data_IF_581454416879
#
_entry.id   IF_581454416879
#
_cell.length_a   1.000
_cell.length_b   1.000
_cell.length_c   1.000
_cell.angle_alpha   90.00
_cell.angle_beta   90.00
_cell.angle_gamma   90.00
#
_symmetry.space_group_name_H-M   'P 1'
#
loop_
_entity.id
_entity.type
_entity.pdbx_description
1 polymer ?
#
# COMPACT_ATOMS: atom_id res chain seq x y z
N UNK A 1 -13.86 35.22 51.16
CA UNK A 1 -13.79 33.94 52.28
C UNK A 1 -12.69 32.84 51.71
N UNK A 2 -11.82 32.37 52.34
CA UNK A 2 -10.64 31.33 53.16
C UNK A 2 -10.00 31.31 51.52
N UNK A 3 -8.90 31.15 51.89
CA UNK A 3 -7.40 30.39 51.79
C UNK A 3 -6.76 30.25 50.17
N UNK A 4 -5.42 30.64 49.87
CA UNK A 4 -4.46 30.19 49.31
C UNK A 4 -3.69 29.13 49.93
N UNK A 5 -2.90 28.39 49.35
CA UNK A 5 -1.56 28.98 48.73
C UNK A 5 -1.32 27.36 47.58
N UNK A 6 -0.07 27.57 46.80
CA UNK A 6 1.02 27.80 46.53
C UNK A 6 1.87 26.68 47.33
N UNK A 7 2.38 26.48 46.70
CA UNK A 7 4.01 25.58 46.37
C UNK A 7 4.40 25.59 44.88
N UNK A 8 5.31 25.92 44.74
CA UNK A 8 6.93 26.23 44.86
C UNK A 8 7.47 24.56 44.37
N UNK A 9 9.37 24.67 44.37
CA UNK A 9 10.28 23.81 43.95
C UNK A 9 10.74 23.39 42.46
N UNK A 10 11.27 23.68 41.80
CA UNK A 10 12.29 24.10 42.14
C UNK A 10 13.65 24.03 41.32
N UNK A 11 14.46 24.19 41.41
CA UNK A 11 16.45 25.16 40.55
C UNK A 11 16.34 24.12 39.38
N UNK A 12 16.89 24.57 38.73
CA UNK A 12 18.50 24.93 38.49
C UNK A 12 19.72 23.79 38.97
N UNK A 13 21.15 23.91 38.03
CA UNK A 13 21.67 25.15 37.56
C UNK A 13 22.78 24.19 36.59
N UNK A 14 23.22 24.03 35.13
CA UNK A 14 24.28 24.29 34.52
C UNK A 14 25.76 23.60 35.00
N UNK A 15 26.27 23.71 34.24
CA UNK A 15 28.06 23.19 33.99
C UNK A 15 28.09 22.23 33.43
N UNK A 16 28.94 21.58 32.92
CA UNK A 16 30.06 22.30 32.23
C UNK A 16 30.75 21.43 30.51
N UNK A 17 31.20 22.08 29.69
CA UNK A 17 32.21 22.00 28.55
C UNK A 17 33.42 22.32 29.36
N UNK A 18 34.60 21.48 28.69
CA UNK A 18 35.08 21.15 27.22
C UNK A 18 36.03 19.87 27.10
N UNK A 19 36.23 19.84 25.31
CA UNK A 19 37.31 19.64 25.01
C UNK A 19 38.49 18.83 25.39
N UNK A 20 38.97 17.52 24.76
CA UNK A 20 40.96 17.69 24.59
C UNK A 20 41.34 16.52 23.20
N UNK A 21 42.06 17.33 22.62
CA UNK A 21 42.39 17.18 21.40
C UNK A 21 43.76 15.47 21.27
N UNK A 22 43.97 15.40 19.54
CA UNK A 22 44.55 14.42 19.61
C UNK A 22 45.84 14.49 20.38
N UNK A 23 46.69 13.36 19.55
CA UNK A 23 47.80 13.39 18.55
C UNK A 23 47.80 12.17 17.87
N UNK A 24 48.50 12.03 16.64
CA UNK A 24 48.92 10.91 15.56
C UNK A 24 50.67 10.89 15.65
N UNK A 25 51.35 10.22 15.21
CA UNK A 25 52.32 9.85 14.33
C UNK A 25 52.11 8.52 13.79
N UNK A 26 53.12 8.34 12.60
CA UNK A 26 53.25 7.12 11.63
C UNK A 26 54.46 6.74 11.59
N UNK A 27 54.14 5.47 10.82
CA UNK A 27 55.51 4.83 9.71
C UNK A 27 54.86 3.31 9.30
N UNK A 28 54.69 2.98 8.00
CA UNK A 28 55.58 3.10 6.73
C UNK A 28 57.08 2.21 7.29
N UNK A 29 57.01 1.01 6.45
CA UNK A 29 57.99 0.48 5.79
C UNK A 29 57.84 -0.60 4.41
N UNK A 30 58.61 -0.67 3.69
CA UNK A 30 58.02 -0.82 2.25
C UNK A 30 58.63 -2.73 1.99
N UNK A 31 58.21 -3.19 1.36
CA UNK A 31 59.11 -3.78 -0.32
C UNK A 31 58.81 -5.48 -1.02
N UNK A 32 58.52 -5.16 -2.16
CA UNK A 32 59.02 -6.30 -3.13
C UNK A 32 58.92 -7.91 -2.82
N UNK A 33 58.09 -8.25 -4.11
CA UNK A 33 58.55 -8.71 -5.13
C UNK A 33 57.62 -9.27 -6.29
N UNK A 34 58.00 -8.86 -7.50
CA UNK A 34 57.60 -9.44 -8.71
C UNK A 34 56.22 -10.54 -8.71
N UNK A 35 55.63 -10.70 -10.13
CA UNK A 35 56.68 -10.15 -11.59
C UNK A 35 55.51 -10.05 -12.81
N UNK A 36 55.82 -9.17 -13.78
CA UNK A 36 54.88 -9.57 -15.03
C UNK A 36 56.22 -9.86 -15.92
N UNK A 37 55.92 -9.83 -17.00
CA UNK A 37 54.68 -9.17 -18.19
C UNK A 37 53.98 -10.34 -19.53
N UNK A 38 53.34 -10.43 -20.39
CA UNK A 38 53.68 -10.10 -21.50
C UNK A 38 51.88 -9.84 -22.25
N UNK A 39 52.23 -8.38 -22.82
CA UNK A 39 51.43 -8.01 -24.16
C UNK A 39 52.36 -8.46 -25.29
N UNK A 40 51.62 -8.59 -26.77
CA UNK A 40 50.98 -7.39 -27.48
C UNK A 40 49.75 -7.37 -28.07
N UNK A 41 48.46 -7.23 -29.01
CA UNK A 41 48.82 -6.37 -29.89
C UNK A 41 47.84 -5.42 -30.50
N UNK A 42 47.79 -4.10 -31.31
CA UNK A 42 46.74 -3.74 -31.85
C UNK A 42 47.00 -3.61 -33.03
N UNK A 43 45.95 -3.09 -33.85
CA UNK A 43 44.82 -1.68 -34.65
C UNK A 43 43.14 -2.05 -34.34
N UNK A 44 42.95 -0.64 -34.50
CA UNK A 44 43.18 0.22 -35.27
C UNK A 44 41.94 1.34 -34.87
N UNK A 45 41.81 2.78 -35.71
CA UNK A 45 41.08 3.63 -35.95
C UNK A 45 40.18 2.97 -37.10
N UNK A 46 39.15 3.51 -37.40
CA UNK A 46 38.04 5.31 -37.43
C UNK A 46 36.76 4.97 -37.87
N UNK A 47 35.82 5.93 -37.30
CA UNK A 47 34.99 6.64 -38.04
C UNK A 47 34.57 7.65 -37.36
N UNK A 48 33.96 9.12 -37.93
CA UNK A 48 33.43 10.81 -37.52
C UNK A 48 32.06 9.83 -38.30
N UNK A 49 30.90 10.50 -37.30
CA UNK A 49 30.24 11.44 -37.66
C UNK A 49 28.84 11.85 -37.12
N UNK A 50 28.38 13.34 -36.73
CA UNK A 50 26.70 13.53 -36.43
C UNK A 50 26.36 13.38 -34.38
N UNK A 51 26.45 14.66 -34.25
CA UNK A 51 25.31 15.05 -33.10
C UNK A 51 23.93 14.59 -33.97
N UNK A 52 22.85 14.55 -33.16
CA UNK A 52 21.57 15.29 -33.35
C UNK A 52 20.51 14.29 -32.26
N UNK A 53 20.13 15.37 -31.58
CA UNK A 53 18.96 14.49 -30.64
C UNK A 53 17.40 13.67 -31.10
N UNK A 54 17.53 12.43 -30.28
CA UNK A 54 16.25 12.68 -30.06
C UNK A 54 16.43 11.56 -28.79
N UNK A 55 15.82 11.76 -27.57
CA UNK A 55 15.82 11.46 -26.44
C UNK A 55 14.36 10.88 -26.53
N UNK A 56 14.52 8.96 -26.43
CA UNK A 56 13.79 8.32 -26.21
C UNK A 56 13.59 7.58 -25.06
N UNK A 57 12.76 8.69 -24.21
CA UNK A 57 12.91 8.18 -22.55
C UNK A 57 12.61 6.74 -22.50
N UNK A 58 13.65 5.67 -22.32
CA UNK A 58 13.41 4.67 -21.85
C UNK A 58 12.67 4.62 -20.90
N UNK A 59 11.35 3.64 -20.03
CA UNK A 59 10.49 3.62 -19.11
C UNK A 59 12.03 3.67 -17.76
N UNK A 60 11.97 4.46 -17.32
CA UNK A 60 13.40 3.85 -16.09
C UNK A 60 13.03 2.92 -15.40
N UNK A 61 13.29 1.83 -15.10
CA UNK A 61 13.07 0.45 -14.47
C UNK A 61 12.91 0.77 -13.03
N UNK A 62 11.58 1.38 -12.37
CA UNK A 62 11.84 1.24 -10.60
C UNK A 62 12.91 0.21 -9.87
N UNK A 63 13.93 0.49 -9.95
CA UNK A 63 14.87 -0.10 -8.24
C UNK A 63 15.18 -1.39 -8.19
N UNK A 64 15.83 -1.92 -8.24
CA UNK A 64 16.71 -3.16 -7.71
C UNK A 64 16.35 -3.24 -6.23
N UNK A 65 15.01 -3.05 -5.62
CA UNK A 65 15.61 -3.25 -3.89
C UNK A 65 15.66 -4.87 -3.90
N UNK A 66 16.84 -5.31 -3.74
CA UNK A 66 17.10 -6.85 -3.06
C UNK A 66 16.25 -7.61 -2.43
N UNK A 67 16.01 -8.70 -3.07
CA UNK A 67 15.38 -9.79 -1.78
C UNK A 67 15.60 -9.91 -0.72
N UNK A 68 14.50 -9.75 0.16
CA UNK A 68 14.05 -10.26 1.20
C UNK A 68 14.34 -8.83 2.33
N UNK A 69 14.29 -7.57 1.73
CA UNK A 69 14.20 -6.71 2.98
C UNK A 69 13.01 -6.36 3.24
N UNK A 70 11.84 -6.72 4.40
CA UNK A 70 10.96 -6.65 4.37
C UNK A 70 10.94 -4.96 4.92
N UNK A 71 9.90 -3.94 4.28
CA UNK A 71 10.56 -2.64 4.21
C UNK A 71 9.83 -2.26 5.82
N UNK A 72 10.19 -0.48 6.59
CA UNK A 72 9.16 -0.35 7.65
C UNK A 72 8.25 0.22 7.54
N UNK A 73 7.15 -0.11 8.25
CA UNK A 73 5.80 0.47 8.17
C UNK A 73 5.33 2.20 9.02
N UNK A 74 4.99 2.90 8.53
CA UNK A 74 4.45 4.16 9.42
C UNK A 74 4.03 4.40 10.64
N UNK A 75 3.97 4.72 11.12
CA UNK A 75 3.60 4.75 12.53
C UNK A 75 1.56 5.11 12.21
N UNK A 76 0.93 4.79 13.32
CA UNK A 76 -0.26 4.84 13.04
C UNK A 76 -0.85 6.13 12.51
N UNK A 77 -0.27 7.44 13.08
CA UNK A 77 -0.38 8.63 13.27
C UNK A 77 0.40 9.61 11.32
N UNK A 78 1.72 8.82 11.19
CA UNK A 78 1.60 8.91 9.39
C UNK A 78 0.85 8.47 8.93
N UNK A 79 0.37 7.16 8.89
CA UNK A 79 -0.53 6.72 7.85
C UNK A 79 -2.18 7.49 7.65
N UNK A 80 -2.35 8.15 9.15
CA UNK A 80 -3.16 8.91 8.98
C UNK A 80 -3.10 10.23 8.40
N UNK A 81 -1.84 10.87 8.15
CA UNK A 81 -1.47 11.79 7.86
C UNK A 81 -1.26 11.63 6.48
N UNK A 82 -1.03 10.72 6.01
CA UNK A 82 -0.89 10.24 4.75
C UNK A 82 -1.84 9.70 3.87
N UNK A 83 -3.07 9.42 4.16
CA UNK A 83 -4.21 9.50 4.42
C UNK A 83 -4.99 11.18 4.32
N UNK A 84 -5.20 11.70 5.11
CA UNK A 84 -5.10 13.00 5.14
C UNK A 84 -5.48 14.35 4.26
N UNK A 85 -3.98 14.02 3.93
CA UNK A 85 -2.98 14.77 2.62
C UNK A 85 -3.39 13.97 1.79
N UNK A 86 -3.96 12.70 1.34
CA UNK A 86 -4.62 12.75 0.11
C UNK A 86 -5.73 13.28 -0.65
N UNK A 87 -6.42 13.74 0.71
CA UNK A 87 -7.67 14.08 0.42
C UNK A 87 -7.54 15.60 0.15
N UNK A 88 -6.48 16.46 1.18
CA UNK A 88 -6.78 17.93 1.31
C UNK A 88 -5.53 18.49 0.49
N UNK A 89 -4.24 17.95 0.22
CA UNK A 89 -3.12 18.62 -0.02
C UNK A 89 -3.41 19.09 -1.72
N UNK A 90 -2.75 20.32 -1.73
CA UNK A 90 -3.48 21.36 -2.70
C UNK A 90 -2.50 21.04 -3.57
N UNK A 91 -1.93 20.42 -3.58
CA UNK A 91 -0.43 20.45 -5.03
C UNK A 91 0.38 18.81 -4.88
N UNK A 92 -0.69 17.53 -5.66
CA UNK A 92 -0.02 16.31 -4.92
C UNK A 92 1.43 15.81 -5.89
N UNK A 93 2.16 17.01 -6.91
CA UNK A 93 3.12 16.59 -7.23
C UNK A 93 4.10 16.69 -6.27
N UNK A 94 4.01 17.95 -5.19
CA UNK A 94 5.23 18.24 -4.38
C UNK A 94 5.11 17.01 -3.10
N UNK A 95 3.67 16.39 -3.11
CA UNK A 95 3.46 15.16 -1.49
C UNK A 95 4.35 14.08 -2.41
N UNK A 96 3.51 13.85 -3.94
CA UNK A 96 4.59 12.18 -4.62
C UNK A 96 6.03 12.52 -4.22
N UNK A 97 6.58 13.82 -5.05
CA UNK A 97 7.87 13.51 -4.28
C UNK A 97 8.78 13.34 -3.23
N UNK A 98 8.00 13.87 -1.84
CA UNK A 98 8.25 13.30 -0.78
C UNK A 98 7.69 12.21 -0.05
N UNK A 99 6.97 11.64 -1.05
CA UNK A 99 6.30 9.88 -0.95
C UNK A 99 7.34 9.40 -1.25
N UNK A 100 8.39 9.68 -2.95
CA UNK A 100 9.23 8.46 -2.94
C UNK A 100 10.35 8.62 -2.31
N UNK A 101 11.07 9.73 -1.67
CA UNK A 101 11.98 10.03 -1.27
C UNK A 101 11.81 9.08 0.26
N UNK A 102 10.70 8.75 0.82
CA UNK A 102 10.03 7.77 1.98
C UNK A 102 9.98 6.26 1.22
N UNK A 103 9.64 6.19 0.33
CA UNK A 103 9.29 4.74 -0.28
C UNK A 103 10.53 4.22 -0.82
N UNK A 104 11.68 4.82 -1.12
CA UNK A 104 13.10 4.45 -1.59
C UNK A 104 13.63 4.22 -0.43
N UNK A 105 13.47 4.68 0.93
CA UNK A 105 13.98 4.07 2.38
C UNK A 105 13.96 3.19 3.11
N UNK A 106 12.71 2.67 1.96
CA UNK A 106 11.89 1.38 2.65
C UNK A 106 10.29 1.47 3.64
N UNK A 107 9.87 2.68 3.39
CA UNK A 107 8.42 3.20 3.89
C UNK A 107 7.56 2.26 2.86
N UNK A 108 6.93 0.86 3.51
CA UNK A 108 5.96 0.56 2.59
C UNK A 108 4.12 0.80 2.45
N UNK A 109 3.95 1.84 3.69
CA UNK A 109 2.79 2.64 3.43
C UNK A 109 2.89 4.21 2.64
N UNK A 110 4.22 4.50 2.76
CA UNK A 110 4.41 5.87 1.74
C UNK A 110 4.12 5.40 0.17
N UNK A 111 5.03 3.72 -0.14
CA UNK A 111 5.49 3.38 -1.73
C UNK A 111 3.40 3.12 -1.89
N UNK A 112 2.45 2.47 -0.52
CA UNK A 112 0.91 2.27 -0.71
C UNK A 112 0.17 3.91 -1.14
N UNK A 113 0.91 4.69 -0.39
CA UNK A 113 0.06 5.93 -0.80
C UNK A 113 0.36 6.60 -2.29
N UNK A 114 1.37 6.32 -2.74
CA UNK A 114 2.14 6.68 -4.03
C UNK A 114 1.00 5.71 -5.42
N UNK A 115 0.68 4.82 -4.68
CA UNK A 115 0.21 3.72 -5.61
C UNK A 115 -1.40 4.10 -5.84
N UNK A 116 -1.90 4.96 -4.47
CA UNK A 116 -3.46 5.32 -4.14
C UNK A 116 -3.57 6.74 -4.93
N UNK A 117 -2.43 7.53 -4.95
CA UNK A 117 -2.21 9.33 -5.27
C UNK A 117 -2.05 9.21 -7.20
N UNK A 118 -1.42 8.10 -7.57
CA UNK A 118 -1.38 7.77 -9.16
C UNK A 118 -2.60 7.14 -9.57
N UNK A 119 -2.88 6.52 -8.88
CA UNK A 119 -4.31 5.94 -9.23
C UNK A 119 -5.84 6.99 -9.43
N UNK A 120 -5.28 7.38 -8.19
CA UNK A 120 -6.56 9.02 -8.35
C UNK A 120 -6.29 10.70 -9.40
N UNK A 121 -4.55 10.56 -9.31
CA UNK A 121 -4.84 11.34 -11.02
C UNK A 121 -4.92 10.80 -11.92
N UNK A 122 -4.33 9.57 -11.93
CA UNK A 122 -5.26 8.71 -13.34
C UNK A 122 -6.27 8.94 -13.76
N UNK A 123 -7.25 8.40 -13.00
CA UNK A 123 -8.83 8.96 -12.90
C UNK A 123 -9.42 10.26 -12.97
N UNK A 124 -8.59 11.30 -12.58
CA UNK A 124 -9.09 12.61 -12.55
C UNK A 124 -8.66 13.72 -14.18
N UNK A 125 -7.20 12.99 -14.46
CA UNK A 125 -6.98 13.07 -15.55
C UNK A 125 -7.19 12.17 -16.83
N UNK A 126 -8.17 11.20 -16.61
CA UNK A 126 -8.14 10.39 -17.35
C UNK A 126 -8.93 11.13 -18.73
N UNK A 127 -9.91 12.19 -18.92
CA UNK A 127 -10.44 12.83 -20.04
C UNK A 127 -10.52 14.04 -19.51
N UNK A 128 -10.53 14.99 -20.98
CA UNK A 128 -10.85 16.45 -20.66
C UNK A 128 -12.30 16.70 -20.91
N UNK A 129 -13.00 17.52 -20.06
CA UNK A 129 -14.40 17.74 -19.77
C UNK A 129 -14.40 18.43 -21.19
N UNK A 130 -15.37 17.72 -21.36
CA UNK A 130 -16.59 18.25 -22.75
C UNK A 130 -17.66 18.62 -22.29
N UNK A 131 -17.54 20.06 -22.34
CA UNK A 131 -19.04 20.60 -22.11
C UNK A 131 -20.26 20.18 -22.60
N UNK A 132 -21.24 20.02 -22.47
CA UNK A 132 -22.28 19.43 -23.68
C UNK A 132 -22.62 21.37 -24.35
N UNK A 133 -23.49 20.94 -25.37
CA UNK A 133 -23.85 22.18 -26.55
C UNK A 133 -24.21 23.03 -25.83
N UNK A 134 -23.08 24.76 -25.56
CA UNK A 134 -23.51 25.32 -25.19
C UNK A 134 -24.93 26.00 -25.57
N UNK A 135 -25.98 26.01 -24.65
CA UNK A 135 -26.96 26.65 -24.71
C UNK A 135 -27.08 28.07 -24.92
N UNK A 136 -27.77 28.96 -26.09
CA UNK A 136 -28.29 30.50 -25.82
C UNK A 136 -28.76 30.80 -24.55
N UNK A 137 -28.05 31.96 -23.94
CA UNK A 137 -28.29 32.27 -23.01
C UNK A 137 -28.17 31.93 -21.41
N UNK A 138 -27.73 30.27 -21.37
CA UNK A 138 -27.54 29.29 -20.09
C UNK A 138 -25.79 30.06 -20.28
N UNK A 139 -24.88 30.07 -18.87
CA UNK A 139 -23.80 30.12 -18.59
C UNK A 139 -23.01 29.12 -18.93
N UNK A 140 -22.36 28.33 -19.27
CA UNK A 140 -20.72 27.61 -19.50
C UNK A 140 -21.03 26.53 -18.25
N UNK A 141 -21.29 25.69 -18.01
CA UNK A 141 -21.39 24.43 -17.36
C UNK A 141 -19.66 24.13 -16.78
N UNK A 142 -19.67 24.59 -15.54
CA UNK A 142 -18.19 24.45 -14.58
C UNK A 142 -18.10 22.64 -14.76
N UNK A 143 -16.68 22.75 -14.88
CA UNK A 143 -16.39 21.26 -14.95
C UNK A 143 -16.39 20.75 -13.29
N UNK A 144 -17.34 19.76 -12.85
CA UNK A 144 -17.45 19.32 -11.73
C UNK A 144 -16.03 18.63 -10.90
N UNK A 145 -14.89 18.25 -11.97
CA UNK A 145 -13.41 18.07 -11.43
C UNK A 145 -12.61 19.00 -11.22
N UNK A 146 -13.06 20.46 -12.11
CA UNK A 146 -11.80 21.66 -11.87
C UNK A 146 -11.13 21.28 -10.61
N UNK A 147 -11.43 21.39 -9.35
CA UNK A 147 -10.46 21.32 -8.08
C UNK A 147 -9.66 20.13 -7.89
N UNK A 148 -10.32 19.34 -8.16
CA UNK A 148 -9.45 17.74 -8.52
C UNK A 148 -8.24 17.99 -9.65
N UNK A 149 -8.49 18.38 -10.27
CA UNK A 149 -7.82 18.80 -11.99
C UNK A 149 -6.31 19.56 -11.74
N UNK A 150 -6.77 20.80 -10.83
CA UNK A 150 -5.64 21.36 -10.05
C UNK A 150 -4.74 20.60 -9.25
N UNK A 151 -5.28 20.10 -8.49
CA UNK A 151 -4.35 19.48 -7.60
C UNK A 151 -3.61 18.14 -7.99
N UNK A 152 -3.99 17.25 -9.63
CA UNK A 152 -3.30 16.66 -10.34
C UNK A 152 -2.23 17.55 -11.29
N UNK A 153 -2.66 18.98 -11.51
CA UNK A 153 -2.25 19.44 -12.83
C UNK A 153 -0.68 19.47 -13.02
N UNK A 154 0.00 19.12 -12.00
CA UNK A 154 1.82 18.81 -11.65
C UNK A 154 2.31 17.39 -12.25
N UNK A 155 1.49 16.66 -12.50
CA UNK A 155 1.34 15.49 -12.75
C UNK A 155 1.21 14.88 -14.40
N UNK A 156 0.77 16.48 -15.44
CA UNK A 156 0.84 16.26 -16.77
C UNK A 156 -0.71 16.39 -17.25
N UNK A 157 -1.01 17.21 -18.53
CA UNK A 157 -2.29 17.23 -19.20
C UNK A 157 -3.06 16.21 -18.82
N UNK A 158 -4.46 16.94 -19.00
CA UNK A 158 -5.38 15.74 -19.09
C UNK A 158 -5.64 15.28 -20.30
N UNK A 159 -5.61 13.81 -20.56
CA UNK A 159 -5.39 12.92 -21.63
C UNK A 159 -5.37 11.84 -21.12
N UNK A 160 -6.02 10.38 -21.88
CA UNK A 160 -5.56 9.00 -21.79
C UNK A 160 -4.21 8.11 -21.72
N UNK A 161 -2.92 9.17 -22.44
CA UNK A 161 -1.96 8.89 -22.20
C UNK A 161 -1.40 8.99 -20.44
N UNK A 162 -1.29 10.38 -20.02
CA UNK A 162 -1.08 10.96 -19.27
C UNK A 162 -2.06 9.51 -17.81
N UNK A 163 -2.87 9.79 -18.05
CA UNK A 163 -3.97 8.58 -17.18
C UNK A 163 -3.09 7.08 -17.59
N UNK A 164 -3.03 6.75 -18.41
CA UNK A 164 -2.23 5.27 -18.89
C UNK A 164 -0.95 5.12 -18.10
N UNK A 165 0.02 6.13 -18.70
CA UNK A 165 1.01 6.12 -17.56
C UNK A 165 0.94 6.46 -16.33
N UNK A 166 0.23 7.45 -15.55
CA UNK A 166 -0.25 7.24 -13.78
C UNK A 166 -0.84 6.03 -13.80
N UNK A 167 -1.55 5.37 -14.42
CA UNK A 167 -2.06 4.01 -14.00
C UNK A 167 -0.95 2.83 -14.28
N UNK A 168 -0.06 3.26 -14.58
CA UNK A 168 1.40 1.90 -14.98
C UNK A 168 1.91 2.12 -14.05
N UNK A 169 2.53 3.37 -13.09
CA UNK A 169 3.50 4.18 -12.03
C UNK A 169 2.59 3.74 -10.79
N UNK A 170 1.25 3.48 -10.51
CA UNK A 170 0.36 3.06 -9.90
C UNK A 170 0.27 1.58 -9.16
N UNK A 171 0.43 1.35 -10.51
CA UNK A 171 1.11 -0.38 -10.17
C UNK A 171 1.97 -0.73 -9.91
N UNK A 172 3.17 -0.22 -10.53
CA UNK A 172 4.61 -0.24 -10.26
C UNK A 172 4.86 0.36 -8.66
N UNK A 173 4.29 1.26 -7.90
CA UNK A 173 4.55 1.85 -6.82
C UNK A 173 3.57 0.74 -5.79
N UNK A 174 2.54 0.25 -6.06
CA UNK A 174 1.98 -1.15 -5.37
C UNK A 174 2.51 -2.41 -5.83
N UNK A 175 3.22 -2.80 -6.21
CA UNK A 175 4.45 -4.09 -6.04
C UNK A 175 5.17 -3.59 -5.52
N UNK A 176 5.98 -2.88 -5.36
CA UNK A 176 6.67 -2.10 -4.14
C UNK A 176 6.42 -2.19 -2.78
N UNK A 177 5.38 -1.21 -3.13
CA UNK A 177 4.43 -1.81 -1.45
C UNK A 177 4.32 -3.05 -1.07
N UNK A 178 3.87 -3.76 -1.88
CA UNK A 178 3.68 -5.26 -1.46
C UNK A 178 5.16 -5.91 -1.57
N UNK A 179 6.12 -5.75 -1.99
CA UNK A 179 7.25 -6.24 -1.68
C UNK A 179 7.91 -5.47 -0.19
N UNK A 180 7.69 -4.62 -0.36
CA UNK A 180 8.56 -3.99 1.47
C UNK A 180 7.02 -4.76 2.61
N UNK A 181 6.04 -5.04 2.26
CA UNK A 181 5.27 -5.87 3.14
C UNK A 181 3.88 -4.71 3.57
N UNK A 182 3.16 -4.12 2.90
CA UNK A 182 2.24 -3.26 3.30
C UNK A 182 0.80 -4.06 2.90
N UNK A 183 0.39 -4.65 4.06
CA UNK A 183 -0.50 -5.75 3.99
C UNK A 183 -1.62 -5.74 3.06
N UNK A 184 -2.13 -4.75 2.18
CA UNK A 184 -3.43 -4.34 1.63
C UNK A 184 -2.48 -4.67 0.37
N UNK A 185 -1.12 -4.42 -0.24
CA UNK A 185 -0.34 -4.49 -1.45
C UNK A 185 -0.21 -5.53 -1.85
N UNK A 186 0.30 -6.51 -0.54
CA UNK A 186 0.58 -8.17 -0.55
C UNK A 186 -1.13 -8.97 -1.06
N UNK A 187 -2.01 -8.51 -0.21
CA UNK A 187 -3.32 -9.02 -0.72
C UNK A 187 -3.68 -9.00 -2.30
N UNK A 188 -3.53 -7.53 -2.48
CA UNK A 188 -3.92 -6.89 -3.65
C UNK A 188 -3.37 -8.04 -4.79
N UNK A 189 -1.49 -8.14 -4.77
CA UNK A 189 -1.04 -8.86 -5.75
C UNK A 189 -1.21 -9.94 -5.89
N UNK A 190 -1.39 -10.83 -4.20
CA UNK A 190 -1.89 -11.90 -4.06
C UNK A 190 -3.18 -12.36 -4.89
N UNK A 191 -3.62 -12.08 -5.58
CA UNK A 191 -4.84 -12.11 -6.27
C UNK A 191 -5.44 -13.76 -6.67
N UNK A 192 -4.38 -14.08 -7.25
CA UNK A 192 -4.38 -15.57 -8.12
C UNK A 192 -3.68 -16.71 -6.63
N UNK A 193 -3.16 -16.25 -6.02
CA UNK A 193 -2.44 -17.21 -4.56
C UNK A 193 -3.72 -17.81 -4.45
N UNK A 194 -3.92 -19.00 -4.49
CA UNK A 194 -4.86 -20.15 -3.42
C UNK A 194 -4.88 -20.15 -2.33
N UNK A 195 -4.79 -19.75 -1.31
CA UNK A 195 -4.89 -20.21 -0.22
C UNK A 195 -4.98 -21.02 0.39
N UNK A 196 -4.41 -22.36 0.74
CA UNK A 196 -4.36 -23.86 1.26
C UNK A 196 -4.99 -24.04 2.46
N UNK A 197 -5.66 -24.78 3.31
CA UNK A 197 -6.40 -24.98 4.68
C UNK A 197 -5.35 -26.24 4.71
N UNK A 198 -4.56 -26.64 4.21
CA UNK A 198 -3.63 -27.63 4.00
C UNK A 198 -2.72 -28.30 3.15
N UNK A 199 -1.79 -28.96 3.74
CA UNK A 199 -0.40 -29.39 3.31
C UNK A 199 0.63 -28.44 2.87
N UNK A 200 2.04 -28.20 2.52
CA UNK A 200 3.07 -27.14 2.65
C UNK A 200 2.67 -25.61 2.05
N UNK A 201 2.68 -25.02 2.85
CA UNK A 201 2.16 -23.58 2.38
C UNK A 201 3.49 -23.16 1.41
N UNK A 202 2.60 -21.58 0.52
CA UNK A 202 4.04 -21.92 -0.26
C UNK A 202 4.65 -20.61 0.30
N UNK A 203 5.50 -19.71 -0.22
CA UNK A 203 5.80 -18.27 0.23
C UNK A 203 5.07 -17.07 0.26
N UNK A 204 3.89 -17.64 -1.01
CA UNK A 204 2.77 -16.35 -1.13
C UNK A 204 2.08 -16.44 -0.67
N UNK A 205 1.41 -17.71 -0.29
CA UNK A 205 0.62 -17.83 0.66
C UNK A 205 0.67 -17.50 2.17
N UNK A 206 2.35 -17.69 2.90
CA UNK A 206 2.60 -17.61 3.84
C UNK A 206 2.78 -15.58 4.41
N UNK A 207 3.04 -15.30 2.87
CA UNK A 207 2.88 -13.64 3.23
C UNK A 207 1.85 -13.10 2.84
N UNK A 208 0.68 -13.93 2.15
CA UNK A 208 -0.93 -13.31 2.49
C UNK A 208 -1.64 -13.48 3.48
N UNK A 209 -1.24 -14.79 4.14
CA UNK A 209 -1.65 -14.83 5.54
C UNK A 209 -1.04 -14.05 6.44
N UNK A 210 0.16 -13.84 6.35
CA UNK A 210 0.69 -12.59 7.59
C UNK A 210 0.02 -11.36 7.42
N UNK A 211 -0.09 -10.95 5.95
CA UNK A 211 -0.67 -9.56 5.65
C UNK A 211 -2.33 -9.34 6.09
N UNK A 212 -3.12 -10.51 5.90
CA UNK A 212 -4.38 -10.91 6.67
C UNK A 212 -4.32 -10.84 7.89
N UNK A 213 -3.47 -11.51 8.95
CA UNK A 213 -3.54 -11.60 10.07
C UNK A 213 -3.14 -10.02 11.08
N UNK A 214 -1.97 -9.52 9.89
CA UNK A 214 -2.16 -8.13 10.58
C UNK A 214 -2.72 -6.73 10.34
N UNK A 215 -3.80 -7.20 9.20
CA UNK A 215 -5.09 -6.59 9.04
C UNK A 215 -6.12 -6.70 9.81
N UNK A 216 -6.46 -7.83 10.94
CA UNK A 216 -7.25 -8.57 11.89
C UNK A 216 -6.46 -7.96 12.72
N UNK A 217 -5.85 -7.88 13.13
CA UNK A 217 -5.24 -6.92 14.16
C UNK A 217 -5.48 -5.27 14.22
N UNK A 218 -5.06 -5.08 12.84
CA UNK A 218 -5.47 -3.29 12.78
C UNK A 218 -6.74 -3.34 12.92
N UNK A 219 -7.76 -4.11 12.88
CA UNK A 219 -9.12 -3.93 12.71
C UNK A 219 -9.84 -3.28 11.44
N UNK A 220 -8.86 -3.52 10.13
CA UNK A 220 -9.53 -3.23 8.83
C UNK A 220 -10.37 -4.26 8.02
N UNK A 221 -11.26 -4.57 8.95
CA UNK A 221 -12.37 -5.12 7.95
C UNK A 221 -12.60 -4.86 7.04
N UNK A 222 -13.46 -3.72 6.82
CA UNK A 222 -13.44 -3.27 5.74
C UNK A 222 -12.20 -3.61 4.11
N UNK A 223 -11.57 -3.40 4.49
CA UNK A 223 -10.18 -4.26 3.26
C UNK A 223 -10.19 -5.16 3.54
N UNK A 224 -10.63 -6.38 4.22
CA UNK A 224 -10.59 -8.12 4.77
C UNK A 224 -11.82 -8.18 3.81
N UNK A 225 -12.82 -7.69 3.93
CA UNK A 225 -13.77 -7.77 3.09
C UNK A 225 -13.57 -7.79 1.33
N UNK A 226 -12.54 -6.58 0.73
CA UNK A 226 -12.62 -6.68 -0.63
C UNK A 226 -11.16 -7.26 -0.68
N UNK A 227 -10.76 -7.78 0.49
CA UNK A 227 -10.18 -8.93 -0.01
C UNK A 227 -10.14 -10.70 0.13
N UNK A 228 -11.62 -10.54 0.33
CA UNK A 228 -12.44 -11.86 0.60
C UNK A 228 -12.54 -13.11 -0.34
N UNK A 229 -11.96 -12.61 -2.00
CA UNK A 229 -12.21 -13.47 -2.53
C UNK A 229 -10.34 -14.46 -2.45
N UNK A 230 -9.56 -14.17 -2.17
CA UNK A 230 -8.10 -14.91 -1.88
C UNK A 230 -8.71 -15.65 -0.58
N UNK A 231 -9.22 -15.39 0.61
CA UNK A 231 -9.89 -16.39 1.29
C UNK A 231 -10.59 -17.55 0.96
N UNK A 232 -11.22 -17.69 -0.50
CA UNK A 232 -12.03 -18.66 -1.10
C UNK A 232 -11.78 -19.66 -0.60
N UNK A 233 -10.73 -20.22 -1.17
CA UNK A 233 -9.98 -21.16 -1.02
C UNK A 233 -9.45 -22.12 0.45
N UNK A 234 -9.77 -20.99 1.56
CA UNK A 234 -9.35 -21.99 2.71
C UNK A 234 -9.79 -23.03 2.82
N UNK A 235 -10.91 -23.30 2.82
CA UNK A 235 -11.42 -24.53 2.77
C UNK A 235 -13.23 -24.42 3.20
N UNK A 236 -13.65 -25.50 1.59
CA UNK A 236 -15.58 -25.28 2.44
C UNK A 236 -16.31 -24.63 1.63
N UNK A 237 -17.17 -25.36 1.80
CA UNK A 237 -18.69 -24.87 0.94
C UNK A 237 -19.16 -23.38 1.32
N UNK A 238 -18.89 -22.26 0.15
CA UNK A 238 -18.97 -21.08 0.70
C UNK A 238 -18.57 -20.25 1.13
N UNK A 239 -16.91 -20.75 1.66
CA UNK A 239 -16.65 -19.94 3.02
C UNK A 239 -16.50 -18.40 3.00
N UNK A 240 -16.10 -18.27 1.25
CA UNK A 240 -16.35 -16.70 0.95
C UNK A 240 -17.07 -15.76 1.25
N UNK A 241 -18.50 -16.32 0.94
CA UNK A 241 -19.75 -15.48 1.81
C UNK A 241 -19.74 -16.04 3.85
N UNK A 242 -19.63 -16.55 4.29
CA UNK A 242 -18.84 -16.60 5.73
C UNK A 242 -18.03 -15.64 5.73
N UNK A 243 -16.61 -15.05 5.43
CA UNK A 243 -16.32 -14.54 5.46
C UNK A 243 -16.50 -13.03 5.01
N UNK A 244 -17.46 -12.52 4.13
CA UNK A 244 -17.73 -11.21 3.60
C UNK A 244 -18.76 -10.83 4.88
N UNK A 245 -19.32 -11.93 5.24
CA UNK A 245 -20.50 -11.54 6.46
C UNK A 245 -19.60 -11.34 7.46
N UNK A 246 -18.95 -12.46 7.94
CA UNK A 246 -18.50 -12.20 9.43
C UNK A 246 -17.33 -10.52 9.90
N UNK A 247 -17.01 -10.28 8.22
CA UNK A 247 -15.71 -9.45 8.57
C UNK A 247 -17.32 -7.64 8.23
N UNK A 248 -17.86 -8.17 7.51
CA UNK A 248 -19.13 -6.51 7.25
C UNK A 248 -19.53 -6.57 8.79
N UNK A 249 -20.15 -7.67 9.64
CA UNK A 249 -20.32 -7.07 10.91
C UNK A 249 -19.59 -6.52 12.02
N UNK A 250 -17.92 -6.84 11.92
CA UNK A 250 -17.27 -6.13 12.72
C UNK A 250 -16.60 -4.57 11.75
N UNK A 251 -16.94 -4.69 10.39
CA UNK A 251 -17.03 -3.54 9.79
C UNK A 251 -17.78 -2.51 10.90
N UNK A 252 -17.23 -0.76 11.10
CA UNK A 252 -17.64 0.19 11.54
C UNK A 252 -18.65 0.82 10.07
N UNK A 253 -20.05 0.99 10.89
CA UNK A 253 -21.15 1.24 10.17
C UNK A 253 -20.95 2.43 9.46
N UNK A 254 -20.69 2.37 7.97
CA UNK A 254 -20.53 3.74 7.02
C UNK A 254 -20.93 5.10 7.15
N UNK A 255 -20.48 6.13 7.73
CA UNK A 255 -21.17 7.37 7.64
C UNK A 255 -22.24 7.25 6.11
N UNK A 256 -23.20 8.27 6.30
CA UNK A 256 -24.15 8.05 5.18
C UNK A 256 -23.82 9.33 4.17
N UNK A 257 -23.67 8.63 2.80
CA UNK A 257 -22.83 9.32 2.09
C UNK A 257 -22.20 9.10 0.57
N UNK A 258 -20.99 7.93 1.15
CA UNK A 258 -20.32 7.06 0.44
C UNK A 258 -20.92 5.86 0.16
N UNK A 259 -20.97 5.06 -0.89
CA UNK A 259 -21.42 4.04 -1.23
C UNK A 259 -20.34 2.85 -0.67
N UNK A 260 -20.83 2.25 0.77
CA UNK A 260 -20.43 0.85 1.21
C UNK A 260 -20.92 -0.28 0.73
N UNK A 261 -20.89 -0.30 -0.45
CA UNK A 261 -21.65 -1.34 -1.63
C UNK A 261 -21.18 -2.94 -1.14
N UNK A 262 -20.04 -2.62 -0.75
CA UNK A 262 -19.24 -4.08 -0.14
C UNK A 262 -19.86 -4.84 0.71
N UNK A 263 -20.57 -3.91 1.73
CA UNK A 263 -21.24 -4.28 3.26
C UNK A 263 -22.87 -4.06 3.07
N UNK A 264 -23.12 -3.49 2.25
CA UNK A 264 -24.98 -3.31 2.22
C UNK A 264 -25.51 -5.14 1.82
N UNK A 265 -26.42 -4.74 3.30
CA UNK A 265 -27.29 -5.70 3.01
C UNK A 265 -28.16 -6.36 1.75
N UNK A 266 -28.34 -5.17 1.50
CA UNK A 266 -29.09 -5.16 -0.05
C UNK A 266 -28.28 -6.47 -1.32
N UNK A 267 -27.31 -5.93 -1.04
CA UNK A 267 -26.06 -7.06 -1.88
C UNK A 267 -26.07 -8.04 -1.68
N UNK A 268 -26.39 -9.05 -0.08
CA UNK A 268 -26.43 -10.09 0.04
C UNK A 268 -27.67 -10.88 0.37
N UNK A 269 -28.75 -10.01 0.91
CA UNK A 269 -29.55 -10.55 0.88
C UNK A 269 -30.31 -11.90 -0.47
N UNK A 270 -29.82 -11.71 -1.45
CA UNK A 270 -30.94 -12.22 -2.79
C UNK A 270 -29.64 -13.88 -2.54
N UNK A 271 -28.33 -13.63 -2.26
CA UNK A 271 -27.63 -14.49 -2.23
C UNK A 271 -27.82 -15.49 -1.25
N UNK A 272 -28.33 -15.36 -0.09
CA UNK A 272 -28.77 -15.68 1.00
C UNK A 272 -30.14 -16.56 1.10
N UNK A 273 -30.79 -15.82 -0.22
CA UNK A 273 -32.33 -16.23 0.32
C UNK A 273 -32.17 -17.52 -0.73
N UNK A 274 -31.62 -17.90 -1.90
CA UNK A 274 -30.95 -18.97 -2.45
C UNK A 274 -31.14 -20.06 -1.67
N UNK A 275 -29.92 -19.76 -0.44
CA UNK A 275 -30.10 -20.84 0.07
C UNK A 275 -30.55 -21.89 1.26
N UNK A 276 -30.85 -23.06 0.68
CA UNK A 276 -31.39 -24.36 1.18
C UNK A 276 -31.48 -23.53 3.12
N UNK A 277 -32.40 -24.93 3.79
CA UNK A 277 -32.24 -24.25 5.83
C UNK A 277 -31.10 -25.48 5.76
N UNK A 278 -30.34 -26.53 5.15
CA UNK A 278 -29.08 -26.93 5.60
C UNK A 278 -28.11 -26.43 5.32
N UNK A 279 -27.80 -25.48 4.32
CA UNK A 279 -26.56 -24.36 3.76
C UNK A 279 -26.57 -23.37 4.39
N UNK A 280 -28.03 -22.50 5.01
CA UNK A 280 -28.15 -21.57 6.25
C UNK A 280 -27.29 -22.08 7.38
N UNK A 281 -27.72 -23.34 7.99
CA UNK A 281 -27.01 -23.86 9.06
C UNK A 281 -25.46 -24.06 8.96
N UNK A 282 -25.04 -24.43 8.02
CA UNK A 282 -23.90 -24.14 7.79
C UNK A 282 -22.87 -23.09 7.41
N UNK A 283 -23.58 -21.85 6.82
CA UNK A 283 -22.77 -20.84 7.21
C UNK A 283 -22.71 -20.15 8.08
N UNK A 284 -23.97 -20.70 8.74
CA UNK A 284 -24.04 -19.40 10.34
C UNK A 284 -22.54 -20.47 11.38
N UNK A 285 -22.91 -21.49 11.14
CA UNK A 285 -21.20 -22.25 11.92
C UNK A 285 -20.17 -21.89 11.44
N UNK A 286 -19.96 -21.57 10.33
CA UNK A 286 -18.66 -21.39 9.54
C UNK A 286 -18.32 -19.61 10.16
N UNK A 287 -19.54 -18.96 10.21
CA UNK A 287 -19.51 -17.74 10.54
C UNK A 287 -19.13 -17.43 12.46
N UNK A 288 -19.36 -17.93 13.09
CA UNK A 288 -19.82 -18.49 14.34
C UNK A 288 -18.05 -18.81 14.56
N UNK A 289 -17.29 -19.65 13.85
CA UNK A 289 -15.71 -20.20 14.16
C UNK A 289 -15.02 -18.85 13.54
N UNK A 290 -14.98 -18.62 12.36
CA UNK A 290 -14.57 -16.99 11.80
C UNK A 290 -14.29 -15.71 13.69
N UNK A 291 -15.96 -15.24 13.36
CA UNK A 291 -16.30 -14.90 14.75
C UNK A 291 -15.11 -15.23 16.17
N UNK A 292 -15.27 -16.19 16.51
CA UNK A 292 -14.46 -16.60 17.46
C UNK A 292 -13.29 -16.74 17.97
N UNK A 293 -12.66 -16.96 16.50
CA UNK A 293 -10.97 -16.96 16.16
C UNK A 293 -10.71 -15.51 15.77
N UNK A 294 -11.44 -14.56 15.71
CA UNK A 294 -11.06 -13.22 15.62
C UNK A 294 -11.31 -12.64 17.11
N UNK A 295 -11.83 -12.72 17.94
CA UNK A 295 -12.23 -12.17 19.32
C UNK A 295 -11.28 -13.31 20.31
N UNK A 296 -10.66 -14.18 19.71
CA UNK A 296 -9.83 -14.98 20.84
C UNK A 296 -8.59 -14.16 20.58
N UNK A 297 -8.33 -13.73 19.42
CA UNK A 297 -6.89 -13.27 18.60
C UNK A 297 -6.39 -14.35 18.44
N UNK A 298 -6.53 -15.87 18.33
CA UNK A 298 -5.81 -17.28 17.75
C UNK A 298 -6.30 -17.17 16.30
N UNK A 299 -5.48 -16.42 15.45
CA UNK A 299 -5.89 -16.17 13.85
C UNK A 299 -5.14 -17.54 13.70
N UNK A 300 -4.26 -18.50 13.92
CA UNK A 300 -4.30 -19.33 13.39
C UNK A 300 -5.04 -20.30 13.55
N UNK A 301 -6.16 -20.90 14.08
CA UNK A 301 -7.12 -21.46 13.58
C UNK A 301 -7.97 -21.32 12.77
N UNK A 302 -7.65 -18.92 11.72
CA UNK A 302 -9.00 -19.02 10.47
C UNK A 302 -8.47 -19.67 9.41
N UNK A 303 -6.66 -19.91 9.68
CA UNK A 303 -6.14 -20.71 8.33
C UNK A 303 -6.26 -22.20 8.47
N UNK A 304 -7.03 -22.65 9.23
CA UNK A 304 -7.27 -24.54 9.53
C UNK A 304 -8.32 -24.37 8.86
N UNK A 305 -8.75 -25.73 8.25
CA UNK A 305 -9.67 -26.00 7.91
C UNK A 305 -10.66 -26.40 8.63
N UNK A 306 -11.76 -26.01 8.85
CA UNK A 306 -13.11 -26.39 10.03
C UNK A 306 -13.11 -28.01 10.09
N UNK A 307 -12.61 -28.73 11.31
CA UNK A 307 -13.43 -30.20 11.40
C UNK A 307 -15.11 -30.23 11.52
N UNK A 308 -15.05 -30.76 10.38
CA UNK A 308 -17.00 -31.04 10.21
C UNK A 308 -17.42 -31.21 12.08
N UNK A 309 -18.25 -30.72 12.55
CA UNK A 309 -19.03 -31.05 13.78
C UNK A 309 -19.80 -33.04 13.19
N UNK A 310 -19.02 -33.46 13.49
CA UNK A 310 -19.40 -35.01 13.82
C UNK A 310 -18.94 -36.06 12.75
N UNK A 311 -18.01 -36.27 13.27
CA UNK A 311 -17.18 -37.86 13.14
C UNK A 311 -17.23 -38.03 14.49
#
# INVERSE_FOLDING_TARGET
MLFAPLVFAGLALVFYRPAHETPTPAARTESQASSSPKLPEAPATETTSAEAKAETQTPTPAFQVAASVRGYRASPAERADYSARLATEANLLLWSQALKDRANTGDADAAASLSALYTYCAEVLAYPFIPLKPVANRPPQPDPNAAAKLRCAGMGEPGRLTAFNLSSDAKAWRRTAAHLGHALSVLAESGSARMRGFGPISPTELQARMAAEELLREGDYAALVRSSPIFATLSGWRMQLAWEISFCELSPPCERGRRCDLCDPRGREPRLATLSPREKRMLAGQQLQILQAIQSGNFAELWRKPTAPGT
#
